data_IF_108589398132
#
_entry.id   IF_108589398132
#
_cell.length_a   1.000
_cell.length_b   1.000
_cell.length_c   1.000
_cell.angle_alpha   90.00
_cell.angle_beta   90.00
_cell.angle_gamma   90.00
#
_symmetry.space_group_name_H-M   'P 1'
#
loop_
_entity.id
_entity.type
_entity.pdbx_description
1 polymer ?
#
# COMPACT_ATOMS: atom_id res chain seq x y z
N UNK A 1 13.20 -23.34 0.83
CA UNK A 1 13.11 -22.14 -0.22
C UNK A 1 12.43 -21.12 0.31
N UNK A 2 13.83 -20.28 -0.04
CA UNK A 2 13.76 -18.37 0.51
C UNK A 2 12.19 -17.82 -0.69
N UNK A 3 10.70 -17.67 0.49
CA UNK A 3 10.06 -17.91 -0.08
C UNK A 3 10.18 -16.07 -0.12
N UNK A 4 10.62 -14.95 -1.17
CA UNK A 4 10.50 -14.02 -1.51
C UNK A 4 9.08 -13.90 -1.10
N UNK A 5 8.35 -12.51 -0.64
CA UNK A 5 6.76 -12.18 -0.54
C UNK A 5 6.94 -11.14 -1.55
N UNK A 6 5.93 -10.46 -1.76
CA UNK A 6 5.66 -8.82 -2.55
C UNK A 6 6.35 -7.94 -1.64
N UNK A 7 5.99 -7.98 -0.52
CA UNK A 7 5.79 -7.14 0.94
C UNK A 7 7.75 -7.05 1.22
N UNK A 8 8.67 -8.27 1.05
CA UNK A 8 9.93 -8.01 0.55
C UNK A 8 10.20 -7.15 -0.35
N UNK A 9 9.41 -6.81 -1.43
CA UNK A 9 10.49 -6.73 -2.36
C UNK A 9 9.94 -4.52 -2.32
N UNK A 10 8.93 -4.50 -1.92
CA UNK A 10 8.37 -3.36 -1.18
C UNK A 10 8.76 -2.66 -0.41
N UNK A 11 9.14 -3.49 0.85
CA UNK A 11 10.30 -3.08 1.69
C UNK A 11 11.36 -2.59 1.48
N UNK A 12 12.50 -2.84 0.29
CA UNK A 12 13.63 -2.82 -0.27
C UNK A 12 13.43 -1.75 -0.81
N UNK A 13 12.21 -1.23 -1.58
CA UNK A 13 11.75 -0.61 -2.53
C UNK A 13 11.57 0.96 -1.46
N UNK A 14 11.33 1.05 -0.15
CA UNK A 14 10.15 1.83 0.67
C UNK A 14 12.31 2.17 1.22
N UNK A 15 12.57 1.57 1.62
CA UNK A 15 14.10 2.02 2.50
C UNK A 15 15.16 2.48 1.56
N UNK A 16 15.04 2.28 0.19
CA UNK A 16 15.85 2.58 -0.62
C UNK A 16 15.24 4.23 -1.22
N UNK A 17 14.00 4.87 -1.53
CA UNK A 17 13.24 5.22 -1.98
C UNK A 17 12.15 6.29 -0.95
N UNK A 18 12.24 6.34 0.29
CA UNK A 18 11.40 7.14 1.07
C UNK A 18 10.70 8.46 0.97
N UNK A 19 11.60 9.02 0.55
CA UNK A 19 11.12 10.74 0.05
C UNK A 19 10.63 10.58 -1.58
N UNK A 20 10.70 9.76 -2.22
CA UNK A 20 10.22 9.53 -3.61
C UNK A 20 8.78 9.78 -3.84
N UNK A 21 8.43 10.21 -4.83
CA UNK A 21 6.53 9.90 -5.06
C UNK A 21 6.66 8.32 -5.64
N UNK A 22 6.02 7.77 -4.63
CA UNK A 22 5.50 5.97 -5.04
C UNK A 22 4.14 6.40 -6.03
N UNK A 23 3.22 6.92 -5.84
CA UNK A 23 1.77 6.92 -6.31
C UNK A 23 1.66 8.84 -6.88
N UNK A 24 1.18 9.22 -7.89
CA UNK A 24 0.67 10.22 -8.26
C UNK A 24 -0.83 10.06 -8.72
N UNK A 25 -1.99 10.88 -7.97
CA UNK A 25 -3.32 10.21 -8.50
C UNK A 25 -3.75 11.54 -9.14
N UNK A 26 -4.31 11.40 -10.56
CA UNK A 26 -4.74 12.37 -11.27
C UNK A 26 -6.00 12.00 -11.23
N UNK A 27 -6.49 13.56 -11.73
CA UNK A 27 -8.50 13.92 -11.93
C UNK A 27 -8.12 14.78 -12.97
N UNK A 28 -9.34 14.27 -13.97
CA UNK A 28 -9.10 14.80 -14.98
C UNK A 28 -7.86 15.24 -15.71
N UNK A 29 -7.20 14.39 -16.08
CA UNK A 29 -6.03 14.54 -16.57
C UNK A 29 -4.86 15.48 -15.41
N UNK A 30 -5.10 16.16 -14.05
CA UNK A 30 -4.46 16.79 -13.45
C UNK A 30 -3.88 16.46 -12.32
N UNK A 31 -2.70 16.30 -11.63
CA UNK A 31 -2.22 15.89 -10.93
C UNK A 31 -2.80 16.12 -9.26
N UNK A 32 -4.11 15.21 -9.11
CA UNK A 32 -4.31 16.26 -7.19
C UNK A 32 -4.09 15.66 -6.16
N UNK A 33 -3.14 14.77 -6.31
CA UNK A 33 -2.44 14.14 -5.08
C UNK A 33 -1.31 13.43 -5.34
N UNK A 34 0.00 13.71 -4.62
CA UNK A 34 1.24 12.60 -4.55
C UNK A 34 1.49 12.18 -3.26
N UNK A 35 1.39 10.74 -2.90
CA UNK A 35 2.05 10.01 -1.99
C UNK A 35 3.54 9.32 -2.12
N UNK A 36 4.22 10.10 -1.09
CA UNK A 36 5.59 9.60 -1.32
C UNK A 36 5.66 7.68 -0.94
N UNK A 37 6.64 7.55 -0.94
CA UNK A 37 7.37 5.70 -0.38
C UNK A 37 6.87 5.26 0.85
N UNK A 38 7.46 6.38 1.66
CA UNK A 38 6.84 6.53 2.90
C UNK A 38 5.77 6.74 3.96
N UNK A 39 4.55 7.24 3.17
CA UNK A 39 3.60 7.52 3.48
C UNK A 39 2.37 6.23 3.11
N UNK A 40 2.88 5.94 2.01
CA UNK A 40 2.93 4.54 1.32
C UNK A 40 2.93 3.24 1.97
N UNK A 41 4.00 3.22 3.04
CA UNK A 41 4.08 2.24 3.45
C UNK A 41 3.44 2.53 5.11
N UNK A 42 2.99 3.83 5.83
CA UNK A 42 2.57 4.07 6.92
C UNK A 42 0.95 3.51 6.66
N UNK A 43 0.20 3.86 5.72
CA UNK A 43 -1.04 3.77 5.65
C UNK A 43 -1.43 1.93 4.92
N UNK A 44 -0.51 1.45 4.12
CA UNK A 44 -0.34 -0.07 4.56
C UNK A 44 0.13 -0.53 5.62
N UNK A 45 0.58 -0.46 6.54
CA UNK A 45 0.89 -0.48 7.89
C UNK A 45 -0.06 -0.94 8.60
N UNK A 46 -1.19 0.61 8.59
CA UNK A 46 -2.39 1.04 9.33
C UNK A 46 -3.33 0.13 8.90
N UNK A 47 -3.11 -0.06 7.39
CA UNK A 47 -4.47 -1.27 6.37
C UNK A 47 -4.16 -2.24 6.88
N UNK A 48 -2.97 -3.28 7.30
CA UNK A 48 -2.68 -4.22 7.83
C UNK A 48 -3.48 -4.40 9.40
N UNK A 49 -2.63 -3.60 10.24
CA UNK A 49 -3.48 -3.62 11.73
C UNK A 49 -5.00 -3.98 11.97
N UNK A 50 -5.79 -3.14 10.70
CA UNK A 50 -6.74 -3.22 10.69
C UNK A 50 -7.36 -4.82 10.49
N UNK A 51 -6.72 -5.08 9.26
CA UNK A 51 -6.94 -6.68 8.92
C UNK A 51 -6.70 -7.53 9.63
N UNK A 52 -5.77 -7.54 10.75
CA UNK A 52 -5.35 -8.12 11.98
C UNK A 52 -6.19 -8.39 13.23
N UNK A 53 -6.78 -7.20 13.17
CA UNK A 53 -7.94 -6.44 14.21
C UNK A 53 -9.70 -6.91 13.69
N UNK A 54 -9.87 -7.69 12.33
CA UNK A 54 -10.73 -8.21 11.71
C UNK A 54 -10.67 -9.50 12.05
N UNK A 55 -9.12 -9.99 12.82
CA UNK A 55 -9.21 -11.58 12.65
C UNK A 55 -8.70 -12.46 11.11
N UNK A 56 -8.30 -11.33 10.28
CA UNK A 56 -7.63 -11.96 9.05
C UNK A 56 -6.32 -12.20 9.27
N UNK A 57 -6.86 -13.86 8.35
CA UNK A 57 -5.80 -14.80 8.49
C UNK A 57 -5.28 -15.17 7.14
N UNK A 58 -3.26 -16.54 7.57
CA UNK A 58 -2.72 -16.90 6.22
C UNK A 58 -3.95 -17.35 5.51
N UNK A 59 -4.35 -17.10 4.45
CA UNK A 59 -5.19 -17.96 3.21
C UNK A 59 -6.58 -17.53 3.48
N UNK A 60 -6.31 -16.36 3.74
CA UNK A 60 -8.19 -16.03 4.09
C UNK A 60 -8.43 -14.81 2.77
N UNK A 61 -9.81 -14.65 2.40
CA UNK A 61 -9.63 -13.87 1.21
C UNK A 61 -10.41 -12.40 1.44
N UNK A 62 -9.86 -11.26 0.91
CA UNK A 62 -10.72 -9.90 1.44
C UNK A 62 -10.26 -9.51 -0.40
N UNK A 63 -12.12 -8.85 -0.03
CA UNK A 63 -12.44 -8.85 -1.13
C UNK A 63 -12.66 -7.30 -0.80
N UNK A 64 -11.91 -5.82 -1.54
CA UNK A 64 -12.30 -4.75 -1.86
C UNK A 64 -13.08 -4.33 -2.90
N UNK A 65 -14.45 -3.87 -2.32
CA UNK A 65 -15.48 -3.39 -3.73
C UNK A 65 -15.48 -2.20 -2.97
N UNK A 66 -14.59 -0.99 -3.79
CA UNK A 66 -14.49 0.24 -3.53
C UNK A 66 -14.50 0.88 -4.91
N UNK A 67 -14.62 2.08 -5.00
CA UNK A 67 -14.15 3.00 -5.94
C UNK A 67 -12.69 3.51 -6.08
N UNK A 68 -12.05 3.89 -7.34
CA UNK A 68 -10.42 4.07 -7.21
C UNK A 68 -10.40 5.47 -6.17
N UNK A 69 -9.37 4.86 -5.59
CA UNK A 69 -8.96 5.81 -3.89
C UNK A 69 -7.66 5.58 -3.80
N UNK A 70 -6.92 6.73 -3.06
CA UNK A 70 -5.25 6.53 -2.71
C UNK A 70 -5.76 5.43 -1.22
N UNK A 71 -6.65 5.76 -0.65
CA UNK A 71 -6.22 4.43 0.61
C UNK A 71 -6.30 3.09 0.16
N UNK A 72 -6.45 2.73 -0.59
CA UNK A 72 -6.48 1.14 -1.01
C UNK A 72 -5.49 1.23 -2.51
N UNK A 73 -4.48 1.04 -2.36
CA UNK A 73 -3.29 0.86 -3.83
C UNK A 73 -2.75 -0.76 -3.38
#
# INVERSE_FOLDING_TARGET
>A
MNKVSLTDCFSKSFLARKEKPAITFLRDGQKETEISYLELERDTNRMANIFLNLGVEKGDRVILFIPKSLVFV
#
